data_IF_937249927670
#
_entry.id   IF_937249927670
#
_cell.length_a   1.000
_cell.length_b   1.000
_cell.length_c   1.000
_cell.angle_alpha   90.00
_cell.angle_beta   90.00
_cell.angle_gamma   90.00
#
_symmetry.space_group_name_H-M   'P 1'
#
loop_
_entity.id
_entity.type
_entity.pdbx_description
1 polymer ?
#
# COMPACT_ATOMS: atom_id res chain seq x y z
N UNK A 1 0.49 51.36 6.10
CA UNK A 1 -0.69 50.07 6.82
C UNK A 1 -0.53 49.74 5.03
N UNK A 2 0.51 49.24 4.10
CA UNK A 2 -0.21 48.82 3.02
C UNK A 2 0.80 47.50 2.88
N UNK A 3 1.85 47.20 3.39
CA UNK A 3 2.93 46.60 3.65
C UNK A 3 2.36 45.10 4.05
N UNK A 4 1.70 44.68 5.20
CA UNK A 4 0.79 43.91 6.01
C UNK A 4 0.30 42.65 4.75
N UNK A 5 -0.38 43.67 3.86
CA UNK A 5 -1.28 42.61 3.02
C UNK A 5 -0.46 42.06 1.99
N UNK A 6 0.73 42.48 1.76
CA UNK A 6 1.38 41.78 0.39
C UNK A 6 2.00 40.33 1.22
N UNK A 7 2.57 40.55 2.66
CA UNK A 7 3.71 39.56 3.25
C UNK A 7 2.20 38.14 3.41
N UNK A 8 0.93 38.30 3.52
CA UNK A 8 -0.16 37.68 3.57
C UNK A 8 -0.34 36.84 2.21
N UNK A 9 -0.53 37.66 1.49
CA UNK A 9 -1.04 36.92 -0.12
C UNK A 9 0.54 36.45 -0.48
N UNK A 10 1.38 36.17 -0.29
CA UNK A 10 3.12 35.96 -0.53
C UNK A 10 2.28 34.60 0.33
N UNK A 11 2.08 34.48 0.98
CA UNK A 11 2.28 32.81 2.44
C UNK A 11 1.40 32.05 1.72
N UNK A 12 0.16 32.66 1.31
CA UNK A 12 -1.22 32.16 0.92
C UNK A 12 -0.73 31.42 -0.62
N UNK A 13 -0.53 31.73 -1.17
CA UNK A 13 0.13 31.76 -2.72
C UNK A 13 1.51 30.60 -2.32
N UNK A 14 2.61 30.87 -1.53
CA UNK A 14 3.19 28.92 -1.50
C UNK A 14 2.45 28.59 -0.40
N UNK A 15 1.68 28.09 0.10
CA UNK A 15 0.98 26.97 0.23
C UNK A 15 -0.07 26.23 -0.62
N UNK A 16 -0.08 27.36 -1.94
CA UNK A 16 -1.06 26.49 -2.72
C UNK A 16 -0.36 26.04 -3.80
N UNK A 17 1.41 25.90 -4.20
CA UNK A 17 2.07 25.51 -4.98
C UNK A 17 2.39 24.37 -4.56
N UNK A 18 2.38 23.42 -3.29
CA UNK A 18 2.87 22.23 -2.61
C UNK A 18 1.65 21.35 -2.35
N UNK A 19 0.62 21.32 -2.30
CA UNK A 19 -0.92 20.27 -2.44
C UNK A 19 -0.81 20.01 -3.90
N UNK A 20 -0.43 18.52 -3.30
CA UNK A 20 -0.93 17.78 -4.31
C UNK A 20 -2.59 17.28 -4.33
N UNK A 21 -3.32 17.43 -5.76
CA UNK A 21 -4.46 16.60 -5.57
C UNK A 21 -5.27 15.78 -5.01
N UNK A 22 -5.52 15.62 -3.76
CA UNK A 22 -6.58 14.65 -3.09
C UNK A 22 -6.87 13.56 -4.14
N UNK A 23 -7.36 13.79 -5.48
CA UNK A 23 -7.63 12.46 -6.36
C UNK A 23 -6.40 12.02 -7.32
N UNK A 24 -5.18 13.29 -7.03
CA UNK A 24 -3.82 12.10 -7.36
C UNK A 24 -3.29 11.52 -6.39
N UNK A 25 -3.16 11.88 -5.24
CA UNK A 25 -2.74 10.98 -3.79
C UNK A 25 -3.46 9.62 -4.04
N UNK A 26 -5.17 9.69 -4.41
CA UNK A 26 -5.67 8.24 -4.17
C UNK A 26 -5.98 7.58 -5.31
N UNK A 27 -5.18 8.17 -6.30
CA UNK A 27 -4.57 8.00 -7.63
C UNK A 27 -2.94 7.20 -7.56
N UNK A 28 -2.15 7.68 -6.75
CA UNK A 28 -0.86 7.12 -6.21
C UNK A 28 -1.06 6.39 -5.72
N UNK A 29 -2.23 6.35 -4.42
CA UNK A 29 -2.19 4.95 -3.78
C UNK A 29 -2.40 3.33 -4.07
N UNK A 30 -3.41 4.34 -4.93
CA UNK A 30 -4.12 2.63 -6.04
C UNK A 30 -2.85 2.29 -6.65
N UNK A 31 -1.95 3.26 -7.05
CA UNK A 31 -1.29 2.59 -8.37
C UNK A 31 0.21 1.91 -7.59
N UNK A 32 -0.10 2.36 -6.48
CA UNK A 32 1.63 1.82 -5.20
C UNK A 32 0.77 -0.29 -5.43
N UNK A 33 -0.70 -0.31 -4.96
CA UNK A 33 -1.11 -1.86 -5.45
C UNK A 33 -0.87 -2.42 -6.36
N UNK A 34 -0.48 -1.57 -7.80
CA UNK A 34 -0.15 -2.66 -8.75
C UNK A 34 1.33 -2.51 -9.34
N UNK A 35 2.51 -1.86 -8.19
CA UNK A 35 3.59 -1.85 -8.62
C UNK A 35 4.44 -3.39 -8.30
N UNK A 36 4.51 -3.79 -9.15
CA UNK A 36 5.65 -5.07 -9.33
C UNK A 36 6.54 -4.31 -8.62
N UNK A 37 6.85 -3.60 -8.13
CA UNK A 37 8.73 -3.31 -7.03
C UNK A 37 7.83 -3.41 -5.71
N UNK A 38 6.98 -3.84 -5.01
CA UNK A 38 6.52 -4.28 -4.23
C UNK A 38 5.91 -6.01 -4.15
N UNK A 39 6.61 -6.44 -5.08
CA UNK A 39 6.70 -8.18 -5.33
C UNK A 39 5.21 -8.39 -4.74
N UNK A 40 4.42 -8.07 -4.61
CA UNK A 40 2.78 -7.76 -3.50
C UNK A 40 2.99 -8.42 -2.49
N UNK A 41 3.86 -7.83 -1.79
CA UNK A 41 4.27 -8.52 -0.10
C UNK A 41 3.85 -7.20 0.48
N UNK A 42 2.98 -7.45 1.60
CA UNK A 42 3.14 -6.51 2.40
C UNK A 42 2.94 -7.04 4.12
N UNK A 43 3.82 -5.99 5.03
CA UNK A 43 3.89 -6.31 6.27
C UNK A 43 2.40 -6.32 6.98
N UNK A 44 2.20 -7.30 7.28
CA UNK A 44 0.65 -7.35 7.80
C UNK A 44 0.41 -7.74 9.54
N UNK A 45 0.36 -6.13 10.23
CA UNK A 45 -0.11 -6.32 11.43
C UNK A 45 -1.19 -6.61 12.11
N UNK A 46 -0.62 -7.39 13.52
CA UNK A 46 -2.16 -7.50 14.73
C UNK A 46 -1.52 -7.17 15.87
N UNK A 47 -2.67 -6.74 17.01
CA UNK A 47 -2.15 -7.15 18.40
C UNK A 47 -2.84 -8.46 18.45
N UNK A 48 -1.73 -9.03 19.91
CA UNK A 48 -1.64 -10.10 20.81
C UNK A 48 -2.93 -9.58 21.43
N UNK A 49 -2.92 -10.99 22.48
CA UNK A 49 -4.08 -10.41 23.79
C UNK A 49 -3.23 -9.84 24.95
N UNK A 50 -1.58 -9.90 24.77
CA UNK A 50 -0.62 -9.17 25.69
C UNK A 50 -0.53 -7.89 25.51
N UNK A 51 -1.00 -7.32 24.48
CA UNK A 51 -1.28 -5.98 23.80
C UNK A 51 0.13 -5.82 22.65
N UNK A 52 0.81 -6.43 22.76
CA UNK A 52 1.98 -7.08 21.80
C UNK A 52 1.90 -7.05 20.06
N UNK A 53 2.50 -6.28 19.46
CA UNK A 53 2.40 -5.87 18.20
C UNK A 53 2.61 -7.32 17.54
N UNK A 54 1.83 -8.52 16.48
CA UNK A 54 2.53 -9.04 15.64
C UNK A 54 2.68 -9.25 14.18
N UNK A 55 3.72 -8.57 13.83
CA UNK A 55 3.78 -8.62 12.35
C UNK A 55 4.77 -9.79 11.35
N UNK A 56 3.79 -9.73 10.57
CA UNK A 56 4.97 -11.27 9.16
C UNK A 56 4.47 -10.47 8.10
N UNK A 57 5.08 -11.34 6.62
CA UNK A 57 5.47 -10.24 5.68
C UNK A 57 4.38 -11.96 5.12
N UNK A 58 3.28 -10.46 4.15
CA UNK A 58 2.09 -11.53 3.68
C UNK A 58 2.21 -11.23 2.32
N UNK A 59 1.95 -12.59 1.48
CA UNK A 59 1.10 -12.02 -0.26
C UNK A 59 -0.40 -11.50 -0.23
N UNK A 60 -0.13 -10.36 -0.74
CA UNK A 60 -1.46 -10.22 -1.42
C UNK A 60 -1.20 -10.15 -2.83
N UNK A 61 -3.17 -9.60 -3.23
CA UNK A 61 -3.34 -9.78 -4.59
C UNK A 61 -3.65 -8.19 -4.89
N UNK A 62 -4.30 -7.31 -5.64
CA UNK A 62 -5.48 -6.02 -6.05
C UNK A 62 -6.29 -7.34 -7.22
N UNK A 63 -7.24 -8.30 -6.66
CA UNK A 63 -8.13 -9.12 -7.38
C UNK A 63 -9.11 -8.41 -7.56
N UNK A 64 -9.77 -7.58 -6.72
CA UNK A 64 -11.51 -7.11 -6.60
C UNK A 64 -10.96 -5.95 -7.37
N UNK A 65 -10.43 -5.45 -8.25
CA UNK A 65 -10.54 -3.98 -9.20
C UNK A 65 -12.04 -4.22 -10.21
N UNK A 66 -11.80 -5.35 -10.92
CA UNK A 66 -12.65 -5.76 -11.29
C UNK A 66 -13.92 -5.51 -11.31
N UNK A 67 -14.39 -4.80 -11.68
CA UNK A 67 -16.12 -4.11 -11.31
C UNK A 67 -17.24 -5.45 -11.63
N UNK A 68 -17.18 -6.49 -11.42
CA UNK A 68 -18.90 -7.21 -11.14
C UNK A 68 -19.45 -6.68 -10.08
N UNK A 69 -20.43 -6.33 -10.39
CA UNK A 69 -21.61 -6.05 -10.34
C UNK A 69 -22.12 -6.75 -8.92
N UNK A 70 -21.96 -7.77 -9.09
CA UNK A 70 -22.59 -8.77 -7.45
C UNK A 70 -21.47 -9.39 -6.25
N UNK A 71 -20.52 -8.51 -6.41
CA UNK A 71 -19.17 -8.46 -5.49
C UNK A 71 -19.18 -8.17 -4.51
N UNK A 72 -19.43 -8.16 -3.02
CA UNK A 72 -19.39 -7.20 -1.89
C UNK A 72 -17.95 -6.89 -1.46
N UNK A 73 -17.28 -6.93 -2.39
CA UNK A 73 -15.82 -6.18 -2.99
C UNK A 73 -16.10 -4.82 -3.27
N UNK A 74 -15.31 -4.06 -2.91
CA UNK A 74 -15.06 -2.78 -3.20
C UNK A 74 -13.39 -2.58 -3.97
N UNK A 75 -13.42 -1.69 -5.26
CA UNK A 75 -12.06 -1.10 -5.75
C UNK A 75 -10.98 -1.12 -4.23
N UNK A 76 -9.95 -1.64 -4.89
CA UNK A 76 -8.84 -1.11 -3.59
C UNK A 76 -9.05 -1.76 -2.43
N UNK A 77 -9.82 -3.02 -2.16
CA UNK A 77 -9.55 -4.66 -1.34
C UNK A 77 -8.79 -5.39 -1.89
N UNK A 78 -7.87 -5.94 -0.91
CA UNK A 78 -6.93 -6.91 -1.24
C UNK A 78 -7.20 -8.17 -0.90
N UNK A 79 -6.52 -9.10 -1.98
CA UNK A 79 -6.84 -10.69 -1.42
C UNK A 79 -5.65 -11.33 -1.11
N UNK A 80 -5.78 -12.34 -0.43
CA UNK A 80 -4.92 -12.77 0.41
C UNK A 80 -4.94 -14.29 1.03
N UNK A 81 -4.11 -15.15 0.81
CA UNK A 81 -4.23 -16.47 0.59
C UNK A 81 -3.85 -16.67 2.70
N UNK A 82 -4.82 -17.05 3.60
CA UNK A 82 -4.44 -17.04 4.78
C UNK A 82 -4.25 -18.73 5.00
N UNK A 83 -3.36 -18.95 6.09
CA UNK A 83 -3.41 -20.23 7.17
C UNK A 83 -3.99 -20.03 8.04
N UNK A 84 -4.86 -20.96 8.06
CA UNK A 84 -5.70 -20.39 9.89
C UNK A 84 -4.69 -21.29 10.68
N UNK A 85 -3.96 -21.94 10.98
CA UNK A 85 -3.32 -22.72 11.53
C UNK A 85 -2.72 -21.99 12.36
N UNK A 86 -1.79 -20.53 11.61
CA UNK A 86 -1.32 -19.77 12.02
C UNK A 86 -1.45 -18.97 13.07
N UNK A 87 -0.63 -18.12 13.89
CA UNK A 87 -1.10 -17.08 14.91
C UNK A 87 -1.48 -15.77 14.30
N UNK A 88 -0.68 -15.59 13.57
CA UNK A 88 -0.80 -14.67 12.20
C UNK A 88 -2.50 -14.67 12.45
N UNK A 89 -2.54 -15.33 11.50
CA UNK A 89 -4.09 -15.18 10.62
C UNK A 89 -5.28 -15.39 11.73
N UNK A 90 -4.70 -16.51 13.22
CA UNK A 90 -6.11 -16.48 13.81
C UNK A 90 -6.40 -15.19 14.40
N UNK A 91 -5.39 -14.71 15.07
CA UNK A 91 -5.56 -13.04 15.60
C UNK A 91 -6.00 -11.85 14.75
N UNK A 92 -5.87 -12.13 13.26
CA UNK A 92 -6.28 -10.74 12.40
C UNK A 92 -7.59 -11.35 12.17
N UNK A 93 -7.59 -12.67 12.07
CA UNK A 93 -9.56 -12.89 11.61
C UNK A 93 -10.58 -13.44 12.84
N UNK A 94 -10.13 -12.38 13.92
CA UNK A 94 -11.23 -12.45 14.92
C UNK A 94 -12.03 -11.14 14.66
N UNK A 95 -12.97 -10.91 15.28
CA UNK A 95 -14.39 -10.38 14.99
C UNK A 95 -13.72 -9.36 15.08
N UNK A 96 -13.74 -8.16 15.18
CA UNK A 96 -13.57 -6.23 14.88
C UNK A 96 -12.10 -6.11 15.62
N UNK A 97 -11.43 -7.35 15.22
CA UNK A 97 -9.96 -6.56 14.60
C UNK A 97 -9.89 -5.96 13.54
N UNK A 98 -8.97 -5.02 14.03
CA UNK A 98 -8.21 -4.01 12.80
C UNK A 98 -7.17 -4.54 12.50
N UNK A 99 -6.73 -4.87 11.20
CA UNK A 99 -5.65 -4.97 10.80
C UNK A 99 -4.71 -4.04 10.20
N UNK A 100 -3.72 -4.03 10.58
CA UNK A 100 -2.65 -3.12 9.48
C UNK A 100 -1.58 -3.80 8.93
N UNK A 101 -1.75 -2.82 7.36
CA UNK A 101 -1.06 -3.60 6.34
C UNK A 101 0.33 -2.33 5.55
N UNK A 102 1.00 -2.49 6.05
CA UNK A 102 2.20 -1.59 5.74
C UNK A 102 2.55 -2.26 4.14
N UNK A 103 2.76 -1.03 2.71
CA UNK A 103 2.81 -1.31 1.63
C UNK A 103 4.43 -0.39 1.26
N UNK A 104 5.10 -1.14 0.65
CA UNK A 104 6.18 0.02 0.30
C UNK A 104 6.65 -0.04 -1.44
N UNK A 105 7.23 0.53 -2.30
CA UNK A 105 7.60 0.46 -3.73
C UNK A 105 9.26 0.10 -3.00
N UNK A 106 9.82 -0.44 -3.64
CA UNK A 106 11.24 -1.48 -3.15
C UNK A 106 12.12 -0.16 -4.19
N UNK A 107 13.26 0.26 -3.32
CA UNK A 107 14.12 1.01 -4.24
C UNK A 107 14.94 0.50 -5.62
N UNK A 108 14.95 1.39 -6.21
CA UNK A 108 15.60 1.57 -7.61
C UNK A 108 17.27 1.04 -7.53
N UNK A 109 17.58 0.01 -7.55
CA UNK A 109 18.90 -0.02 -7.01
C UNK A 109 19.90 0.79 -7.88
N UNK A 110 19.28 0.91 -9.35
CA UNK A 110 20.45 1.70 -10.42
C UNK A 110 19.67 3.45 -10.85
N UNK A 111 18.64 3.76 -9.64
CA UNK A 111 18.47 5.35 -9.88
C UNK A 111 19.00 5.60 -8.60
N UNK A 112 19.83 6.69 -8.89
CA UNK A 112 19.75 8.17 -8.14
C UNK A 112 18.75 8.76 -7.62
N UNK A 113 18.03 9.23 -6.87
CA UNK A 113 17.02 10.46 -6.69
C UNK A 113 17.92 11.37 -6.68
N UNK A 114 17.73 11.65 -7.81
CA UNK A 114 18.38 13.41 -8.34
C UNK A 114 17.80 14.53 -7.37
N UNK A 115 16.39 14.59 -6.84
CA UNK A 115 16.43 16.03 -5.95
C UNK A 115 16.77 15.81 -4.51
N UNK A 116 17.51 15.32 -4.42
CA UNK A 116 18.33 15.13 -3.39
C UNK A 116 19.46 16.07 -3.19
N UNK A 117 19.76 15.31 -4.41
CA UNK A 117 21.19 16.03 -5.20
C UNK A 117 21.03 17.45 -5.67
N UNK A 118 19.94 18.05 -5.62
CA UNK A 118 19.42 19.32 -5.73
C UNK A 118 19.53 20.65 -4.08
N UNK A 119 19.18 19.64 -3.12
CA UNK A 119 18.53 20.39 -2.03
C UNK A 119 19.71 20.79 -0.99
N UNK A 120 21.10 21.04 -1.51
CA UNK A 120 22.30 21.33 -0.87
C UNK A 120 22.12 22.82 -0.51
N UNK A 121 21.94 23.54 0.27
CA UNK A 121 22.57 24.87 0.36
C UNK A 121 23.70 25.50 -0.23
N UNK A 122 24.70 25.11 -0.40
CA UNK A 122 25.73 24.85 -0.81
C UNK A 122 26.34 24.57 -2.61
N UNK A 123 25.26 24.56 -2.87
CA UNK A 123 24.89 24.12 -4.48
C UNK A 123 26.01 23.05 -5.13
N UNK A 124 26.72 22.51 -3.80
CA UNK A 124 27.50 21.25 -4.19
C UNK A 124 27.11 19.52 -4.01
N UNK A 125 25.62 19.47 -4.83
CA UNK A 125 25.41 18.19 -4.55
C UNK A 125 25.68 17.20 -5.84
N UNK A 126 26.93 16.98 -6.34
CA UNK A 126 27.55 15.53 -6.66
C UNK A 126 27.15 14.58 -5.66
N UNK A 127 25.85 14.00 -5.75
CA UNK A 127 25.69 12.24 -5.40
C UNK A 127 27.27 12.19 -5.80
N UNK A 128 28.36 11.58 -5.13
CA UNK A 128 29.13 10.23 -5.58
C UNK A 128 28.64 9.41 -6.52
N UNK A 129 28.65 9.17 -7.73
CA UNK A 129 28.44 8.01 -8.39
C UNK A 129 28.82 6.30 -7.68
N UNK A 130 29.59 6.26 -6.87
CA UNK A 130 30.04 5.64 -5.90
C UNK A 130 29.83 5.66 -4.73
N UNK A 131 28.39 6.21 -4.27
CA UNK A 131 27.58 5.73 -3.28
C UNK A 131 26.36 5.36 -3.54
N UNK A 132 26.40 3.71 -3.28
CA UNK A 132 25.02 3.15 -4.36
C UNK A 132 24.77 3.10 -2.54
N UNK A 133 24.59 3.07 -1.51
CA UNK A 133 23.76 3.62 -0.20
C UNK A 133 23.11 4.68 -0.51
N UNK A 134 23.08 5.63 -1.03
CA UNK A 134 22.08 6.83 -1.64
C UNK A 134 21.20 6.45 -2.64
N UNK A 135 21.55 5.54 -3.56
CA UNK A 135 20.58 5.05 -4.57
C UNK A 135 19.61 4.76 -3.99
N UNK A 136 19.19 3.72 -2.91
CA UNK A 136 18.18 3.02 -2.17
C UNK A 136 17.77 3.89 -1.01
N UNK A 137 17.21 4.91 -1.10
CA UNK A 137 16.53 6.13 0.06
C UNK A 137 15.24 5.35 -0.04
N UNK A 138 14.68 4.80 0.97
CA UNK A 138 13.72 4.72 1.04
C UNK A 138 12.36 5.81 1.41
N UNK A 139 12.91 6.76 1.78
CA UNK A 139 12.60 8.35 1.79
C UNK A 139 11.87 8.95 0.86
N UNK A 140 12.58 9.09 -0.77
CA UNK A 140 12.28 9.03 -1.90
C UNK A 140 10.85 8.32 -2.56
N UNK A 141 10.22 7.02 -1.77
CA UNK A 141 9.40 6.08 -2.51
C UNK A 141 8.24 6.14 -1.95
N UNK A 142 6.99 5.93 -2.72
CA UNK A 142 5.81 5.58 -2.10
C UNK A 142 5.98 4.63 -1.38
N UNK A 143 5.19 4.89 -0.38
CA UNK A 143 4.39 3.86 1.16
C UNK A 143 3.17 3.86 1.25
N UNK A 144 2.69 3.13 2.06
CA UNK A 144 1.31 3.50 2.75
C UNK A 144 1.34 2.39 3.98
N UNK A 145 0.53 2.99 4.57
CA UNK A 145 0.02 1.64 5.88
C UNK A 145 -1.61 2.07 5.58
N UNK A 146 -2.56 0.55 5.51
CA UNK A 146 -3.51 0.60 5.52
C UNK A 146 -3.88 0.04 6.75
N UNK A 147 -5.05 0.93 7.48
CA UNK A 147 -5.78 0.40 8.60
C UNK A 147 -7.06 -0.13 7.97
N UNK A 148 -7.61 -1.77 8.15
CA UNK A 148 -9.19 -1.97 7.73
C UNK A 148 -9.72 -3.30 8.69
N UNK A 149 -10.27 -3.99 7.96
CA UNK A 149 -10.61 -5.66 8.41
C UNK A 149 -10.36 -6.46 7.09
N UNK A 150 -10.21 -7.61 7.93
CA UNK A 150 -10.13 -8.79 7.02
C UNK A 150 -11.75 -9.96 6.95
N UNK A 151 -12.22 -10.24 6.29
CA UNK A 151 -12.86 -11.11 5.90
C UNK A 151 -13.00 -11.96 5.06
N UNK A 152 -13.42 -13.49 5.60
CA UNK A 152 -13.45 -14.59 5.18
C UNK A 152 -14.28 -14.64 3.60
N UNK A 153 -13.10 -15.14 2.57
CA UNK A 153 -14.71 -15.22 1.04
C UNK A 153 -15.47 -15.93 1.42
N UNK A 154 -16.43 -16.00 1.43
CA UNK A 154 -17.93 -17.40 0.95
C UNK A 154 -17.79 -17.13 -0.27
N UNK A 155 -18.61 -17.86 -0.31
CA UNK A 155 -18.70 -19.26 -1.73
C UNK A 155 -19.47 -18.28 -2.70
N UNK A 156 -20.07 -17.08 -2.63
CA UNK A 156 -20.44 -16.34 -3.86
C UNK A 156 -19.33 -15.66 -5.12
N UNK A 157 -17.72 -15.70 -4.11
CA UNK A 157 -17.10 -15.22 -5.11
C UNK A 157 -16.16 -16.18 -5.88
N UNK A 158 -16.00 -16.21 -7.16
CA UNK A 158 -15.64 -17.51 -7.77
C UNK A 158 -14.19 -17.67 -7.48
N UNK A 159 -14.43 -19.02 -6.28
CA UNK A 159 -12.81 -19.29 -5.77
C UNK A 159 -11.73 -19.80 -6.97
N UNK A 160 -12.18 -20.21 -8.23
CA UNK A 160 -11.35 -20.55 -9.89
C UNK A 160 -11.04 -19.23 -10.09
N UNK A 161 -11.63 -17.88 -10.08
CA UNK A 161 -11.38 -16.71 -10.33
C UNK A 161 -10.01 -15.75 -9.80
N UNK A 162 -10.44 -15.77 -8.42
CA UNK A 162 -9.93 -15.97 -7.07
C UNK A 162 -8.20 -16.43 -7.35
N UNK A 163 -8.55 -18.04 -7.52
CA UNK A 163 -6.92 -18.27 -7.54
C UNK A 163 -6.30 -17.88 -8.62
N UNK A 164 -6.67 -17.74 -9.94
CA UNK A 164 -6.17 -17.33 -10.99
C UNK A 164 -5.60 -16.29 -11.16
N UNK A 165 -6.05 -15.39 -10.37
CA UNK A 165 -5.84 -14.27 -10.02
C UNK A 165 -4.58 -14.09 -9.39
N UNK A 166 -5.07 -14.65 -8.32
CA UNK A 166 -3.58 -14.77 -7.17
C UNK A 166 -2.16 -15.13 -7.99
N UNK A 167 -2.15 -16.40 -8.46
CA UNK A 167 -1.30 -17.24 -8.95
C UNK A 167 -0.83 -16.17 -9.93
N UNK A 168 -1.31 -15.65 -11.21
CA UNK A 168 -0.54 -14.58 -11.99
C UNK A 168 0.13 -13.62 -11.03
N UNK A 169 -0.40 -13.33 -10.09
CA UNK A 169 1.09 -12.45 -9.37
C UNK A 169 1.57 -12.83 -8.08
N UNK A 170 1.50 -14.53 -7.84
CA UNK A 170 2.73 -14.72 -7.12
C UNK A 170 2.53 -16.56 -7.56
N UNK A 171 2.79 -16.74 -8.94
CA UNK A 171 3.13 -18.27 -9.35
C UNK A 171 3.85 -19.07 -8.65
N UNK A 172 4.08 -19.05 -7.50
CA UNK A 172 4.79 -20.06 -6.67
C UNK A 172 3.83 -20.39 -5.25
N UNK A 173 3.00 -19.48 -5.38
CA UNK A 173 1.52 -20.16 -4.51
C UNK A 173 0.82 -20.89 -5.27
N UNK A 174 0.87 -21.68 -6.24
CA UNK A 174 -0.14 -22.14 -6.84
C UNK A 174 -0.68 -23.74 -6.32
N UNK A 175 0.61 -24.39 -5.57
CA UNK A 175 0.64 -25.94 -4.61
C UNK A 175 -0.64 -25.12 -3.36
N UNK A 176 -0.51 -24.08 -2.88
CA UNK A 176 -1.14 -23.40 -1.20
C UNK A 176 -2.50 -23.02 -2.21
N UNK A 177 -3.05 -22.65 -2.79
CA UNK A 177 -4.19 -22.05 -2.98
C UNK A 177 -5.38 -23.07 -2.60
N UNK A 178 -6.61 -22.68 -2.11
CA UNK A 178 -7.59 -23.70 -1.36
C UNK A 178 -8.28 -24.13 -2.59
N UNK A 179 -8.57 -25.24 -1.94
CA UNK A 179 -8.65 -26.68 -2.85
C UNK A 179 -7.35 -27.50 -3.30
N UNK A 180 -6.32 -26.75 -4.05
CA UNK A 180 -5.24 -27.70 -4.45
C UNK A 180 -4.94 -28.95 -3.80
N UNK A 181 -4.82 -29.47 -4.58
CA UNK A 181 -4.73 -31.30 -3.67
C UNK A 181 -2.79 -31.69 -3.43
N UNK A 182 -2.23 -30.39 -3.82
CA UNK A 182 -1.13 -30.38 -3.72
C UNK A 182 -0.72 -29.91 -2.23
N UNK A 183 -1.75 -29.23 -1.77
CA UNK A 183 -1.52 -28.43 -0.37
C UNK A 183 -1.38 -29.10 0.79
N UNK A 184 0.00 -29.02 1.69
CA UNK A 184 -0.46 -30.09 2.80
C UNK A 184 -0.87 -29.02 4.12
N UNK A 185 -1.37 -27.88 3.37
CA UNK A 185 -2.15 -26.76 4.69
C UNK A 185 -3.85 -27.00 4.72
N UNK A 186 -4.55 -26.88 5.06
CA UNK A 186 -6.19 -25.66 4.81
C UNK A 186 -5.51 -24.53 4.28
N UNK A 187 -5.72 -23.92 3.65
CA UNK A 187 -5.89 -22.38 3.14
C UNK A 187 -7.04 -22.17 2.85
N UNK A 188 -7.18 -20.88 3.19
CA UNK A 188 -8.86 -19.99 2.98
C UNK A 188 -8.12 -18.38 2.12
N UNK A 189 -9.17 -17.92 1.30
CA UNK A 189 -9.19 -16.71 0.72
C UNK A 189 -9.51 -15.54 2.03
N UNK A 190 -9.21 -14.54 1.77
CA UNK A 190 -9.63 -13.67 2.72
C UNK A 190 -9.40 -12.07 2.04
N UNK A 191 -10.74 -11.46 2.26
CA UNK A 191 -10.46 -9.87 1.80
C UNK A 191 -10.10 -9.16 2.68
N UNK A 192 -8.75 -8.15 2.56
CA UNK A 192 -8.94 -6.88 3.19
C UNK A 192 -9.42 -5.63 2.72
N UNK A 193 -10.31 -5.40 3.65
CA UNK A 193 -11.02 -4.12 3.25
C UNK A 193 -10.27 -2.95 4.23
N UNK A 194 -9.66 -1.85 3.20
CA UNK A 194 -9.13 -1.05 4.23
C UNK A 194 -10.17 0.37 4.24
N UNK A 195 -10.39 0.40 5.65
CA UNK A 195 -10.98 1.26 5.81
C UNK A 195 -10.19 3.17 6.44
N UNK A 196 -9.13 3.56 6.08
CA UNK A 196 -8.11 4.55 6.10
C UNK A 196 -6.81 3.56 5.66
N UNK A 197 -6.14 5.01 5.32
CA UNK A 197 -4.81 4.79 4.55
C UNK A 197 -4.15 5.95 5.00
N UNK A 198 -2.63 5.62 5.36
CA UNK A 198 -1.90 7.05 5.80
C UNK A 198 -0.71 6.79 4.40
N UNK A 199 -0.89 7.35 3.48
CA UNK A 199 0.20 7.22 2.47
C UNK A 199 1.37 8.42 2.51
N UNK A 200 2.61 8.09 2.24
CA UNK A 200 4.05 9.17 1.65
C UNK A 200 4.61 8.79 0.16
N UNK A 201 4.14 10.01 -0.11
CA UNK A 201 4.70 9.29 -1.59
C UNK A 201 6.25 10.14 -2.07
N UNK A 202 6.62 10.47 -0.73
CA UNK A 202 8.38 10.31 -1.22
C UNK A 202 8.60 11.60 0.03
N UNK A 203 9.50 12.78 -0.30
CA UNK A 203 9.70 13.92 0.54
C UNK A 203 8.69 14.58 1.06
N UNK A 204 8.40 15.33 2.29
CA UNK A 204 7.13 15.74 2.77
C UNK A 204 7.32 17.79 1.86
N UNK A 205 8.41 17.94 1.56
CA UNK A 205 8.50 19.55 1.01
C UNK A 205 8.10 19.28 -0.79
N UNK A 206 7.91 18.26 -0.88
CA UNK A 206 7.72 17.76 -2.61
C UNK A 206 6.25 16.51 -2.72
N UNK A 207 5.81 15.53 -1.88
CA UNK A 207 5.43 14.91 -1.88
C UNK A 207 4.40 15.04 -0.84
N UNK A 208 2.90 14.19 -0.73
CA UNK A 208 2.08 14.22 0.11
C UNK A 208 2.49 13.38 0.98
N UNK A 209 2.44 13.78 2.70
CA UNK A 209 2.54 12.61 3.59
C UNK A 209 0.77 13.12 4.18
N UNK A 210 -0.02 12.39 4.42
CA UNK A 210 -1.00 12.13 5.32
C UNK A 210 -2.35 10.95 4.88
N UNK A 211 -3.13 11.29 5.50
CA UNK A 211 -4.77 10.20 4.98
C UNK A 211 -5.39 10.41 3.91
N UNK A 212 -5.46 9.54 3.42
CA UNK A 212 -6.20 9.57 1.85
C UNK A 212 -7.47 9.23 2.15
N UNK A 213 -8.36 10.68 1.23
CA UNK A 213 -9.34 10.06 1.19
C UNK A 213 -9.87 8.82 0.44
N UNK A 214 -10.83 8.18 1.15
CA UNK A 214 -11.53 6.88 1.12
C UNK A 214 -12.36 6.85 -0.05
N UNK A 215 -13.52 7.47 -0.47
CA UNK A 215 -14.34 7.75 -1.34
C UNK A 215 -13.36 7.95 -2.70
N UNK A 216 -12.29 8.93 -2.72
CA UNK A 216 -11.71 8.95 -4.20
C UNK A 216 -10.92 7.89 -3.93
N UNK A 217 -10.26 7.20 -3.17
CA UNK A 217 -9.23 6.15 -2.89
C UNK A 217 -9.97 4.52 -3.78
N UNK A 218 -11.29 4.76 -3.22
CA UNK A 218 -12.17 3.94 -4.63
C UNK A 218 -13.03 4.13 -5.62
N UNK A 219 -12.74 5.36 -5.66
CA UNK A 219 -13.28 6.03 -7.11
C UNK A 219 -12.60 6.29 -7.89
N UNK A 220 -11.46 6.30 -7.78
CA UNK A 220 -10.13 6.32 -8.79
C UNK A 220 -9.71 4.69 -9.51
N UNK A 221 -9.72 5.02 -10.99
CA UNK A 221 -8.74 4.15 -11.73
C UNK A 221 -7.40 4.15 -11.81
N UNK A 222 -6.41 3.22 -11.01
CA UNK A 222 -5.28 3.48 -12.10
C UNK A 222 -4.81 2.59 -13.27
N UNK A 223 -4.35 3.36 -14.13
CA UNK A 223 -4.08 3.57 -15.43
C UNK A 223 -2.86 2.05 -15.73
#
# INVERSE_FOLDING_TARGET
MHVLVFVWALSVAICAFCMENKKQVALQARTLLLDDTTYFVGALGTVKDDATALVAYEYFAPCFDSQNEKSTSNPGDLLFLALPASEQWRLTLRPNTTATLAIASSPDMNTVDVRHGHISPAGRLHWPENRPEWRRGMTSKGRMTMYGHMHLVTHSESIDTLGNCFVAHHPDAAAWVPGSPKSPHIAKWVRFSPAEIHYVGGFGDEHFIGSVDMDLYRSVEPG
#
